data_IF_001757524258
#
_entry.id   IF_001757524258
#
_cell.length_a   1.000
_cell.length_b   1.000
_cell.length_c   1.000
_cell.angle_alpha   90.00
_cell.angle_beta   90.00
_cell.angle_gamma   90.00
#
_symmetry.space_group_name_H-M   'P 1'
#
loop_
_entity.id
_entity.type
_entity.pdbx_description
1 polymer ?
#
# COMPACT_ATOMS: atom_id res chain seq x y z
N UNK A 1 19.40 12.03 -0.22
CA UNK A 1 17.87 12.36 -0.69
C UNK A 1 17.64 12.75 0.74
N UNK A 2 16.35 13.29 0.35
CA UNK A 2 15.79 13.62 1.99
C UNK A 2 14.68 12.22 2.49
N UNK A 3 14.71 12.82 3.99
CA UNK A 3 13.67 11.58 4.17
C UNK A 3 12.64 11.58 3.72
N UNK A 4 11.70 11.04 3.43
CA UNK A 4 10.51 10.88 3.15
C UNK A 4 9.27 9.79 3.43
N UNK A 5 8.07 10.18 3.71
CA UNK A 5 7.36 9.03 3.97
C UNK A 5 6.43 8.74 2.89
N UNK A 6 6.22 7.77 2.69
CA UNK A 6 5.04 7.03 1.67
C UNK A 6 4.03 6.39 2.25
N UNK A 7 2.08 5.98 1.64
CA UNK A 7 1.27 5.24 2.72
C UNK A 7 1.62 3.82 1.67
N UNK A 8 1.31 3.23 2.69
CA UNK A 8 1.39 1.64 2.15
C UNK A 8 0.29 0.87 2.52
N UNK A 9 -1.04 0.59 2.18
CA UNK A 9 -1.62 -0.55 2.03
C UNK A 9 -1.23 -2.04 1.96
N UNK A 10 -1.30 -3.02 2.76
CA UNK A 10 -1.45 -4.50 2.29
C UNK A 10 -2.32 -4.64 1.80
N UNK A 11 -3.12 -5.11 0.77
CA UNK A 11 -4.53 -5.10 0.23
C UNK A 11 -5.11 -6.88 0.50
N UNK A 12 -6.47 -6.80 0.48
CA UNK A 12 -7.06 -8.25 0.97
C UNK A 12 -6.45 -9.20 -0.15
N UNK A 13 -6.18 -9.77 -0.95
CA UNK A 13 -5.42 -10.44 -1.75
C UNK A 13 -4.59 -11.23 -0.59
N UNK A 14 -3.40 -10.11 -0.41
CA UNK A 14 -2.05 -10.55 0.34
C UNK A 14 -2.79 -10.81 1.63
N UNK A 15 -3.47 -10.28 2.45
CA UNK A 15 -3.82 -10.63 4.30
C UNK A 15 -4.88 -11.85 4.07
N UNK A 16 -5.18 -12.18 3.09
CA UNK A 16 -6.05 -13.37 3.14
C UNK A 16 -4.86 -14.94 3.11
N UNK A 17 -3.89 -14.73 2.16
CA UNK A 17 -3.06 -15.44 2.10
C UNK A 17 -2.07 -15.56 2.88
N UNK A 18 -2.20 -14.67 4.40
CA UNK A 18 -1.60 -14.44 5.58
C UNK A 18 -0.22 -14.31 5.02
N UNK A 19 0.14 -13.13 3.92
CA UNK A 19 1.69 -12.64 3.66
C UNK A 19 1.77 -11.41 4.26
N UNK A 20 1.30 -11.09 5.18
CA UNK A 20 1.71 -9.45 5.76
C UNK A 20 2.96 -9.37 6.19
N UNK A 21 3.69 -10.67 6.97
CA UNK A 21 4.79 -10.70 7.30
C UNK A 21 5.92 -10.80 6.40
N UNK A 22 5.82 -11.63 4.97
CA UNK A 22 6.23 -11.72 3.76
C UNK A 22 6.12 -10.66 2.94
N UNK A 23 5.57 -9.68 3.20
CA UNK A 23 5.43 -8.46 2.64
C UNK A 23 6.71 -7.21 2.94
N UNK A 24 6.30 -7.30 4.56
CA UNK A 24 7.09 -6.26 5.57
C UNK A 24 8.22 -6.86 5.63
N UNK A 25 8.66 -8.11 5.47
CA UNK A 25 10.29 -8.30 5.63
C UNK A 25 10.77 -8.08 4.16
N UNK A 26 10.23 -8.04 3.05
CA UNK A 26 10.86 -7.36 1.99
C UNK A 26 10.93 -5.70 1.80
N UNK A 27 9.84 -5.15 2.46
CA UNK A 27 9.93 -4.00 2.80
C UNK A 27 10.73 -3.72 3.51
N UNK A 28 11.36 -4.14 4.59
CA UNK A 28 12.63 -3.73 5.41
C UNK A 28 14.07 -4.23 5.05
N UNK A 29 14.00 -5.25 4.19
CA UNK A 29 15.38 -5.60 3.99
C UNK A 29 15.66 -4.67 2.74
N UNK A 30 14.76 -3.90 1.98
CA UNK A 30 15.20 -2.88 1.47
C UNK A 30 15.57 -1.58 1.58
N UNK A 31 15.34 -1.18 3.43
CA UNK A 31 15.88 -0.05 4.25
C UNK A 31 14.39 0.65 4.79
N UNK A 32 13.42 0.31 4.53
CA UNK A 32 12.36 1.01 4.57
C UNK A 32 12.11 0.75 6.12
N UNK A 33 11.34 1.92 7.15
CA UNK A 33 11.03 1.75 8.44
C UNK A 33 9.74 1.69 8.43
N UNK A 34 8.88 1.18 9.19
CA UNK A 34 7.47 0.93 9.17
C UNK A 34 7.25 1.94 10.63
N UNK A 35 6.81 2.96 10.57
CA UNK A 35 6.95 3.19 11.36
C UNK A 35 5.56 3.99 11.81
N UNK A 36 4.72 3.41 11.30
CA UNK A 36 2.97 3.31 11.82
C UNK A 36 2.62 2.44 10.80
N UNK A 37 1.50 1.36 11.79
CA UNK A 37 1.02 0.01 11.07
C UNK A 37 -0.46 0.13 11.96
N UNK A 38 -1.81 -0.25 10.99
CA UNK A 38 -2.91 -1.04 11.57
C UNK A 38 -3.23 -1.82 10.93
N UNK A 39 -3.51 -3.11 11.51
CA UNK A 39 -5.03 -3.91 10.48
C UNK A 39 -6.29 -3.51 10.94
N UNK A 40 -6.86 -3.46 9.57
CA UNK A 40 -8.47 -3.12 9.48
C UNK A 40 -9.17 -3.49 8.82
N UNK A 41 -10.36 -3.09 8.76
CA UNK A 41 -11.11 -3.26 7.62
C UNK A 41 -12.03 -1.90 7.42
N UNK A 42 -11.65 -1.65 6.19
CA UNK A 42 -11.77 -0.81 5.91
C UNK A 42 -13.22 -0.12 5.97
N UNK A 43 -13.95 0.88 5.56
CA UNK A 43 -14.98 0.80 5.51
C UNK A 43 -15.47 1.06 4.24
N UNK A 44 -17.05 0.90 3.65
CA UNK A 44 -17.19 2.00 2.03
C UNK A 44 -16.73 3.47 2.02
N UNK A 45 -17.15 3.74 3.55
CA UNK A 45 -16.82 5.11 3.17
C UNK A 45 -15.36 5.52 2.80
N UNK A 46 -14.83 4.95 3.70
CA UNK A 46 -13.08 5.02 3.71
C UNK A 46 -12.19 4.69 1.85
N UNK A 47 -13.02 3.50 2.20
CA UNK A 47 -12.50 2.95 0.93
C UNK A 47 -13.09 3.90 -0.50
N UNK A 48 -13.92 4.21 -0.06
CA UNK A 48 -14.33 5.60 -1.41
C UNK A 48 -13.73 7.05 -1.39
N UNK A 49 -13.63 7.21 -0.07
CA UNK A 49 -12.65 8.42 -0.02
C UNK A 49 -11.19 8.04 -0.63
N UNK A 50 -10.92 7.11 -0.11
CA UNK A 50 -9.44 6.60 -0.18
C UNK A 50 -9.69 6.62 -2.00
N UNK A 51 -10.04 6.39 -2.99
CA UNK A 51 -9.81 6.12 -4.57
C UNK A 51 -11.39 6.88 -5.01
N UNK A 52 -10.83 8.34 -4.63
CA UNK A 52 -12.02 9.63 -4.90
C UNK A 52 -11.67 9.71 -6.11
N UNK A 53 -10.20 10.09 -6.86
CA UNK A 53 -9.72 10.51 -7.52
C UNK A 53 -10.42 9.74 -8.93
N UNK A 54 -10.80 7.97 -8.72
CA UNK A 54 -10.99 6.99 -9.33
C UNK A 54 -12.57 7.06 -9.68
N UNK A 55 -13.36 8.06 -9.06
CA UNK A 55 -15.07 7.93 -8.97
C UNK A 55 -15.55 7.86 -9.78
N UNK A 56 -15.49 8.71 -11.05
CA UNK A 56 -15.94 8.32 -12.41
C UNK A 56 -15.79 6.95 -13.20
N UNK A 57 -14.19 6.43 -12.70
CA UNK A 57 -14.26 5.51 -13.64
C UNK A 57 -14.92 4.19 -13.60
N UNK A 58 -14.90 2.76 -14.79
CA UNK A 58 -16.26 2.24 -14.74
C UNK A 58 -15.44 1.23 -13.87
N UNK A 59 -14.13 0.86 -12.60
CA UNK A 59 -13.53 -0.06 -12.29
C UNK A 59 -13.80 0.44 -10.56
N UNK A 60 -14.50 1.99 -10.63
CA UNK A 60 -14.32 2.44 -9.14
C UNK A 60 -15.39 1.48 -8.00
N UNK A 61 -16.48 0.66 -8.52
CA UNK A 61 -17.10 -0.31 -7.29
C UNK A 61 -16.16 -1.10 -7.09
N UNK A 62 -15.74 -2.24 -8.20
CA UNK A 62 -15.49 -3.11 -8.27
C UNK A 62 -13.95 -3.08 -7.00
N UNK A 63 -13.61 -2.24 -7.07
CA UNK A 63 -12.13 -1.25 -6.75
C UNK A 63 -12.66 -1.21 -5.47
N UNK A 64 -13.50 -0.72 -5.10
CA UNK A 64 -14.37 -0.48 -3.39
C UNK A 64 -14.62 -1.81 -3.03
N UNK A 65 -15.25 -2.31 -3.82
CA UNK A 65 -15.61 -3.90 -3.17
C UNK A 65 -14.70 -4.64 -3.10
N UNK A 66 -13.73 -4.67 -3.92
CA UNK A 66 -12.16 -5.65 -3.50
C UNK A 66 -11.88 -5.36 -2.01
N UNK A 67 -11.49 -3.87 -1.76
CA UNK A 67 -10.77 -3.37 -0.81
C UNK A 67 -11.63 -3.16 1.03
N UNK A 68 -12.83 -3.66 0.64
CA UNK A 68 -13.54 -3.88 1.64
C UNK A 68 -13.92 -5.19 2.13
N UNK A 69 -13.61 -6.24 0.92
CA UNK A 69 -13.83 -7.55 0.81
C UNK A 69 -12.91 -8.68 1.91
N UNK A 70 -12.14 -7.93 3.07
CA UNK A 70 -11.05 -8.46 4.14
C UNK A 70 -10.70 -7.48 4.62
N UNK A 71 -9.69 -7.94 5.55
CA UNK A 71 -8.53 -6.93 6.52
C UNK A 71 -7.46 -6.36 5.08
N UNK A 72 -7.25 -4.71 5.90
CA UNK A 72 -5.86 -4.69 5.11
C UNK A 72 -5.18 -4.19 5.70
N UNK A 73 -3.69 -4.14 6.08
CA UNK A 73 -2.68 -3.55 7.20
C UNK A 73 -2.51 -2.04 5.87
N UNK A 74 -2.55 -1.01 6.81
CA UNK A 74 -2.52 0.46 6.96
C UNK A 74 -0.97 0.30 7.42
N UNK A 75 -0.07 1.41 6.71
CA UNK A 75 1.29 1.67 6.89
C UNK A 75 1.88 3.02 6.39
N UNK A 76 2.73 3.62 7.37
CA UNK A 76 3.99 4.71 6.99
C UNK A 76 5.05 4.25 6.91
N UNK A 77 5.33 4.33 5.84
CA UNK A 77 6.81 4.30 5.80
C UNK A 77 8.06 4.93 5.44
N UNK A 78 9.00 5.14 6.05
CA UNK A 78 10.04 6.10 6.40
C UNK A 78 11.80 5.82 5.45
N UNK A 79 11.81 6.70 5.03
CA UNK A 79 13.81 6.12 4.77
C UNK A 79 13.96 7.48 3.51
N UNK A 80 15.04 7.34 2.88
CA UNK A 80 15.33 8.05 1.93
C UNK A 80 14.65 8.20 1.08
N UNK A 81 14.13 9.35 0.14
CA UNK A 81 13.63 8.66 -1.12
C UNK A 81 12.82 7.38 -1.12
N UNK A 82 11.69 7.18 0.13
CA UNK A 82 10.56 6.68 0.28
C UNK A 82 9.94 6.42 -0.83
N UNK A 83 9.09 7.28 -1.53
CA UNK A 83 7.61 7.11 -2.57
C UNK A 83 8.46 6.50 -3.77
N UNK A 84 9.87 6.40 -4.55
CA UNK A 84 10.48 5.74 -5.43
C UNK A 84 10.97 4.74 -5.14
N UNK A 85 11.42 4.38 -3.64
CA UNK A 85 11.52 3.17 -3.36
C UNK A 85 10.80 2.52 -2.49
N UNK A 86 10.25 2.76 -2.38
CA UNK A 86 8.61 1.25 -2.35
C UNK A 86 8.24 1.22 -3.51
N UNK A 87 8.26 2.16 -4.53
CA UNK A 87 7.69 1.84 -5.97
C UNK A 87 8.60 0.35 -6.71
N UNK A 88 10.04 1.09 -6.67
CA UNK A 88 10.53 -0.04 -6.59
C UNK A 88 10.61 -1.48 -5.85
N UNK A 89 10.68 -1.35 -4.66
CA UNK A 89 10.02 -2.60 -3.87
C UNK A 89 9.13 -3.36 -4.19
N UNK A 90 7.56 -2.53 -4.67
CA UNK A 90 6.33 -3.32 -4.92
C UNK A 90 6.88 -4.10 -6.21
N UNK A 91 7.40 -3.17 -7.02
CA UNK A 91 7.42 -3.88 -8.86
C UNK A 91 6.22 -3.10 -9.67
N UNK A 92 5.96 -3.56 -10.44
CA UNK A 92 5.35 -3.34 -11.67
C UNK A 92 3.67 -3.56 -11.13
N UNK A 93 3.23 -3.01 -11.86
CA UNK A 93 1.51 -3.03 -11.23
C UNK A 93 0.99 -3.89 -11.84
N UNK A 94 1.51 -4.56 -13.07
CA UNK A 94 0.93 -5.73 -13.63
C UNK A 94 2.44 -7.18 -13.24
N UNK A 95 2.47 -7.79 -12.61
CA UNK A 95 3.32 -8.75 -11.94
C UNK A 95 4.15 -9.91 -12.73
N UNK A 96 3.33 -9.72 -14.12
CA UNK A 96 4.04 -11.08 -15.19
C UNK A 96 5.41 -9.82 -15.87
N UNK A 97 5.45 -8.17 -15.59
CA UNK A 97 6.14 -7.69 -15.50
C UNK A 97 7.35 -6.68 -14.70
N UNK A 98 6.51 -7.29 -13.58
CA UNK A 98 7.67 -6.98 -12.34
C UNK A 98 8.89 -7.84 -12.23
N UNK A 99 9.78 -6.90 -11.79
CA UNK A 99 11.34 -7.39 -11.71
C UNK A 99 11.25 -8.55 -10.63
N UNK A 100 12.05 -9.22 -11.18
CA UNK A 100 12.23 -10.76 -9.53
C UNK A 100 13.02 -9.77 -8.21
N UNK A 101 12.04 -10.86 -7.18
CA UNK A 101 12.45 -10.27 -6.14
C UNK A 101 11.55 -9.18 -5.50
N UNK A 102 10.61 -8.22 -6.33
CA UNK A 102 9.55 -7.27 -5.99
C UNK A 102 8.34 -8.12 -5.50
N UNK A 103 7.70 -7.59 -4.27
CA UNK A 103 6.64 -7.98 -3.64
C UNK A 103 5.35 -8.22 -4.91
N UNK A 104 5.59 -7.43 -5.97
CA UNK A 104 4.27 -7.75 -6.94
C UNK A 104 4.38 -9.29 -7.82
N UNK A 105 6.30 -9.39 -8.31
CA UNK A 105 6.41 -10.47 -8.51
C UNK A 105 6.24 -11.66 -7.90
N UNK A 106 6.83 -11.98 -6.63
CA UNK A 106 6.86 -13.15 -5.71
C UNK A 106 5.75 -13.26 -5.12
N UNK A 107 4.24 -12.20 -5.05
CA UNK A 107 3.18 -12.83 -4.16
C UNK A 107 1.84 -12.27 -5.07
N UNK A 108 1.61 -11.05 -5.96
CA UNK A 108 0.57 -10.74 -6.75
C UNK A 108 0.04 -11.81 -7.58
N UNK A 109 -1.29 -12.00 -7.58
CA UNK A 109 -2.16 -13.19 -8.67
C UNK A 109 -2.24 -12.50 -9.62
N UNK A 110 -2.78 -11.04 -9.89
CA UNK A 110 -3.15 -10.58 -10.95
C UNK A 110 -2.88 -8.83 -10.97
N UNK A 111 -3.23 -8.12 -12.32
CA UNK A 111 -3.22 -6.34 -12.31
C UNK A 111 -4.32 -6.18 -10.70
N UNK A 112 -5.41 -7.04 -10.95
CA UNK A 112 -6.23 -6.69 -10.11
C UNK A 112 -6.23 -6.84 -8.84
N UNK A 113 -5.47 -7.99 -8.26
CA UNK A 113 -5.53 -8.40 -6.77
C UNK A 113 -3.41 -8.24 -7.20
N UNK A 114 -3.22 -7.48 -6.88
CA UNK A 114 -1.74 -7.26 -7.04
C UNK A 114 -0.77 -6.62 -5.49
N UNK A 115 -1.57 -7.55 -4.30
CA UNK A 115 -1.00 -7.01 -3.25
C UNK A 115 -1.07 -6.13 -2.31
N UNK A 116 -0.61 -5.28 -2.76
CA UNK A 116 0.11 -3.86 -1.78
C UNK A 116 -0.62 -2.65 -2.94
N UNK A 117 -0.21 -1.36 -2.37
CA UNK A 117 -0.49 -0.03 -2.76
C UNK A 117 0.70 1.12 -2.71
N UNK A 118 1.28 1.63 -3.05
CA UNK A 118 2.19 3.00 -2.15
C UNK A 118 1.56 3.88 -3.10
N UNK A 119 2.18 5.24 -2.32
CA UNK A 119 1.53 6.43 -2.89
C UNK A 119 2.34 6.98 -4.47
N UNK A 120 2.14 8.25 -4.89
CA UNK A 120 2.49 8.29 -6.15
C UNK A 120 3.26 9.39 -6.27
N UNK A 121 3.49 10.20 -4.89
CA UNK A 121 4.33 11.20 -4.74
C UNK A 121 4.12 11.79 -3.20
N UNK A 122 5.12 12.18 -3.22
CA UNK A 122 4.85 12.84 -1.30
C UNK A 122 3.77 13.39 -0.79
N UNK A 123 3.31 15.09 -2.03
CA UNK A 123 2.15 15.56 -1.82
C UNK A 123 0.65 14.27 -1.79
N UNK A 124 0.51 13.14 -2.44
CA UNK A 124 -0.45 12.03 -2.21
C UNK A 124 -0.25 11.18 -1.21
N UNK A 125 1.12 11.29 -0.52
CA UNK A 125 1.42 10.47 0.57
C UNK A 125 0.87 11.23 2.19
N UNK A 126 0.67 12.62 1.88
CA UNK A 126 0.48 13.03 3.17
C UNK A 126 -1.12 13.15 3.04
N UNK A 127 -1.90 13.11 2.40
CA UNK A 127 -2.95 12.84 1.76
C UNK A 127 -3.61 11.66 2.46
N UNK A 128 -3.06 10.77 1.95
CA UNK A 128 -3.32 9.30 2.19
C UNK A 128 -3.38 8.96 3.31
N UNK A 129 -1.79 9.36 4.50
CA UNK A 129 -1.09 8.99 5.40
C UNK A 129 -2.34 9.63 6.56
N UNK A 130 -2.62 11.40 6.14
CA UNK A 130 -3.92 11.54 7.08
C UNK A 130 -5.15 11.46 7.19
N UNK A 131 -5.31 10.18 5.95
CA UNK A 131 -6.87 9.60 6.16
C UNK A 131 -6.81 8.69 7.06
N UNK A 132 -5.92 8.04 7.48
CA UNK A 132 -5.54 6.68 8.61
C UNK A 132 -5.03 6.80 9.66
N UNK A 133 -4.01 7.56 9.68
CA UNK A 133 -3.27 7.88 11.10
C UNK A 133 -3.10 9.33 11.48
N UNK A 134 -3.24 9.30 12.83
CA UNK A 134 -2.84 10.62 13.50
C UNK A 134 -1.64 10.82 13.80
N UNK A 135 -0.70 12.20 13.79
CA UNK A 135 0.29 12.19 13.89
C UNK A 135 1.12 11.62 15.38
N UNK A 136 0.68 11.59 16.63
CA UNK A 136 1.17 10.56 17.60
C UNK A 136 1.23 9.28 17.02
N UNK A 137 0.28 8.54 16.41
CA UNK A 137 0.51 7.18 15.73
C UNK A 137 1.74 7.05 14.79
N UNK A 138 2.29 8.01 14.21
CA UNK A 138 3.80 7.70 13.60
C UNK A 138 4.86 8.21 14.42
N UNK A 139 5.39 6.72 14.76
CA UNK A 139 6.48 7.10 15.48
C UNK A 139 7.81 5.94 15.02
N UNK A 140 9.00 6.49 15.35
CA UNK A 140 10.15 5.80 15.13
C UNK A 140 11.04 6.93 14.47
#
# INVERSE_FOLDING_TARGET
MAIERTFSIIKPDATERNLTGAVNALIEKAGLRIVAQKRIRMTRDQAETFYAVHKARPFFGELVEFMTSGPVVVQVLQGEGAVLKYRDVMGATDPSKAADGTIRKVHAKSIGENSVHGSDATETAAIEIAQFFSGNEIVG
#
